data_IF_861902675163
#
_entry.id   IF_861902675163
#
_cell.length_a   1.000
_cell.length_b   1.000
_cell.length_c   1.000
_cell.angle_alpha   90.00
_cell.angle_beta   90.00
_cell.angle_gamma   90.00
#
_symmetry.space_group_name_H-M   'P 1'
#
loop_
_entity.id
_entity.type
_entity.pdbx_description
1 polymer ?
#
# COMPACT_ATOMS: atom_id res chain seq x y z
N UNK A 1 -2.35 37.38 35.28
CA UNK A 1 -1.92 36.88 33.90
C UNK A 1 -0.86 36.10 33.23
N UNK A 2 -0.15 35.36 34.13
CA UNK A 2 0.90 35.02 33.89
C UNK A 2 1.22 32.99 34.64
N UNK A 3 0.14 32.43 35.05
CA UNK A 3 0.31 30.95 35.46
C UNK A 3 -0.06 30.23 34.30
N UNK A 4 -1.00 30.82 32.73
CA UNK A 4 -1.31 29.60 31.91
C UNK A 4 -0.25 29.50 30.97
N UNK A 5 1.02 30.38 30.88
CA UNK A 5 2.06 30.20 29.97
C UNK A 5 3.01 29.49 30.74
N UNK A 6 2.99 28.97 31.82
CA UNK A 6 4.07 28.32 32.62
C UNK A 6 3.67 26.87 32.44
N UNK A 7 2.28 26.31 32.39
CA UNK A 7 1.82 25.05 32.15
C UNK A 7 2.40 25.07 30.29
N UNK A 8 2.07 25.56 29.44
CA UNK A 8 3.05 25.30 28.10
C UNK A 8 3.95 24.72 28.11
N UNK A 9 4.87 25.54 29.11
CA UNK A 9 6.56 24.88 29.15
C UNK A 9 6.56 23.72 29.35
N UNK A 10 5.91 23.11 29.78
CA UNK A 10 6.06 21.56 30.26
C UNK A 10 5.26 20.47 29.73
N UNK A 11 4.83 20.71 28.52
CA UNK A 11 4.92 19.68 27.61
C UNK A 11 6.12 18.65 27.71
N UNK A 12 6.01 17.61 28.47
CA UNK A 12 7.26 16.59 29.10
C UNK A 12 7.72 16.27 27.84
N UNK A 13 9.10 16.38 27.71
CA UNK A 13 9.64 16.15 26.80
C UNK A 13 9.75 14.38 25.87
N UNK A 14 9.32 13.43 26.95
CA UNK A 14 8.56 12.65 26.34
C UNK A 14 7.13 12.32 25.81
N UNK A 15 6.39 13.52 26.01
CA UNK A 15 4.88 13.51 25.37
C UNK A 15 5.30 14.21 24.08
N UNK A 16 6.28 15.15 23.52
CA UNK A 16 6.62 15.69 22.43
C UNK A 16 7.15 15.01 21.71
N UNK A 17 8.15 14.12 22.26
CA UNK A 17 8.56 12.71 21.24
C UNK A 17 7.62 11.87 21.27
N UNK A 18 6.45 11.55 22.11
CA UNK A 18 5.83 10.56 21.07
C UNK A 18 4.55 11.66 20.36
N UNK A 19 4.57 12.59 20.20
CA UNK A 19 3.82 13.56 19.44
C UNK A 19 4.36 13.82 18.01
N UNK A 20 6.00 12.99 18.08
CA UNK A 20 6.78 13.02 17.26
C UNK A 20 6.19 11.81 16.58
N UNK A 21 6.64 11.05 17.23
CA UNK A 21 6.06 9.80 16.61
C UNK A 21 4.66 9.19 16.37
N UNK A 22 3.68 9.62 16.82
CA UNK A 22 2.97 9.41 15.98
C UNK A 22 2.79 10.20 14.74
N UNK A 23 3.18 11.56 14.51
CA UNK A 23 2.89 12.09 13.25
C UNK A 23 3.97 11.46 12.08
N UNK A 24 5.06 11.14 12.61
CA UNK A 24 5.89 10.32 11.91
C UNK A 24 5.09 8.92 11.62
N UNK A 25 4.65 8.78 12.09
CA UNK A 25 3.89 7.10 12.44
C UNK A 25 2.46 7.31 11.13
N UNK A 26 1.71 8.07 11.49
CA UNK A 26 0.78 8.68 10.25
C UNK A 26 1.02 8.92 9.02
N UNK A 27 2.71 9.67 9.27
CA UNK A 27 3.23 10.33 7.54
C UNK A 27 3.43 8.92 6.59
N UNK A 28 3.95 7.93 7.89
CA UNK A 28 4.44 6.49 7.29
C UNK A 28 3.43 5.74 6.81
N UNK A 29 2.27 5.28 7.80
CA UNK A 29 1.18 4.86 7.22
C UNK A 29 0.16 5.30 5.79
N UNK A 30 0.27 7.04 5.97
CA UNK A 30 -0.29 7.54 4.59
C UNK A 30 0.69 7.08 3.41
N UNK A 31 2.16 7.34 3.41
CA UNK A 31 3.12 6.75 2.49
C UNK A 31 2.94 5.76 1.63
N UNK A 32 2.79 4.44 2.79
CA UNK A 32 2.87 3.28 2.66
C UNK A 32 1.64 2.54 2.41
N UNK A 33 0.28 3.73 2.64
CA UNK A 33 -0.78 3.50 1.80
C UNK A 33 -1.16 3.92 0.21
N UNK A 34 -0.78 4.89 0.00
CA UNK A 34 -0.51 5.34 -1.59
C UNK A 34 0.48 4.50 -2.09
N UNK A 35 1.67 3.72 -1.68
CA UNK A 35 2.72 2.73 -2.24
C UNK A 35 1.76 1.48 -2.44
N UNK A 36 0.94 1.40 -1.19
CA UNK A 36 0.16 -0.21 -1.48
C UNK A 36 -0.57 -0.23 -2.84
N UNK A 37 -1.45 1.16 -2.66
CA UNK A 37 -2.50 1.11 -4.26
C UNK A 37 -1.67 1.09 -5.11
N UNK A 38 -0.28 1.62 -5.56
CA UNK A 38 0.41 1.90 -6.55
C UNK A 38 1.09 0.48 -6.90
N UNK A 39 1.59 -0.33 -6.15
CA UNK A 39 2.07 -1.55 -5.95
C UNK A 39 1.07 -2.56 -6.62
N UNK A 40 -0.26 -3.02 -5.85
CA UNK A 40 -1.23 -3.23 -6.08
C UNK A 40 -1.66 -3.35 -8.27
N UNK A 41 -1.51 -2.14 -8.45
CA UNK A 41 -2.42 -1.80 -9.59
C UNK A 41 -1.06 -2.37 -10.60
N UNK A 42 -0.06 -1.66 -10.62
CA UNK A 42 1.37 -2.34 -11.29
C UNK A 42 1.77 -3.99 -11.25
N UNK A 43 1.49 -4.22 -9.87
CA UNK A 43 1.85 -5.74 -10.01
C UNK A 43 0.41 -6.76 -11.06
N UNK A 44 -0.77 -5.99 -10.80
CA UNK A 44 -1.96 -6.24 -11.86
C UNK A 44 -1.52 -6.50 -13.12
N UNK A 45 -0.90 -5.41 -13.80
CA UNK A 45 -0.30 -5.30 -15.34
C UNK A 45 0.51 -6.16 -15.41
N UNK A 46 1.47 -5.75 -14.36
CA UNK A 46 3.15 -7.22 -14.75
C UNK A 46 3.10 -8.48 -14.97
N UNK A 47 1.67 -8.91 -13.68
CA UNK A 47 1.14 -10.41 -14.16
C UNK A 47 0.27 -10.84 -14.85
N UNK A 48 -0.74 -9.90 -15.79
CA UNK A 48 -1.61 -9.72 -16.75
C UNK A 48 -0.36 -10.06 -18.21
N UNK A 49 0.54 -8.74 -18.34
CA UNK A 49 1.77 -8.90 -19.22
C UNK A 49 2.06 -10.52 -19.22
N UNK A 50 2.59 -10.75 -18.10
CA UNK A 50 3.50 -12.08 -17.81
C UNK A 50 2.68 -13.43 -17.86
N UNK A 51 1.84 -13.37 -17.78
CA UNK A 51 0.65 -14.86 -17.75
C UNK A 51 0.62 -14.79 -19.26
N UNK A 52 0.02 -13.44 -19.73
CA UNK A 52 -0.63 -13.97 -21.37
C UNK A 52 0.60 -13.66 -22.14
N UNK A 53 1.63 -13.34 -22.23
CA UNK A 53 2.77 -13.57 -23.34
C UNK A 53 3.66 -14.97 -23.01
N UNK A 54 3.88 -15.31 -21.93
CA UNK A 54 4.65 -16.33 -21.68
C UNK A 54 4.20 -17.91 -21.51
N UNK A 55 3.02 -17.52 -20.61
CA UNK A 55 1.93 -18.97 -19.78
C UNK A 55 1.36 -19.39 -21.17
N UNK A 56 0.29 -18.25 -21.24
CA UNK A 56 -0.85 -18.35 -22.29
C UNK A 56 -0.26 -18.42 -23.88
N UNK A 57 0.65 -18.04 -24.33
CA UNK A 57 1.23 -17.65 -25.83
C UNK A 57 0.22 -18.38 -26.71
N UNK A 58 0.37 -19.38 -26.59
CA UNK A 58 -0.30 -20.98 -27.67
C UNK A 58 -1.90 -20.86 -27.44
N UNK A 59 -2.62 -20.18 -26.73
CA UNK A 59 -4.15 -20.36 -26.68
C UNK A 59 -4.45 -19.43 -27.20
N UNK A 60 -5.94 -19.61 -27.82
CA UNK A 60 -6.89 -18.84 -28.52
C UNK A 60 -7.08 -17.34 -27.11
N UNK A 61 -6.82 -16.14 -28.67
CA UNK A 61 -6.53 -14.88 -27.67
C UNK A 61 -7.58 -14.41 -26.89
N UNK A 62 -8.81 -14.74 -26.99
CA UNK A 62 -9.94 -14.97 -25.99
C UNK A 62 -9.95 -14.81 -24.97
N UNK A 63 -9.76 -16.80 -24.94
CA UNK A 63 -9.28 -17.35 -23.44
C UNK A 63 -8.03 -16.94 -22.99
N UNK A 64 -7.19 -16.99 -23.77
CA UNK A 64 -5.81 -15.85 -23.27
C UNK A 64 -6.10 -14.97 -22.39
N UNK A 65 -6.66 -13.97 -22.65
CA UNK A 65 -7.13 -12.66 -22.10
C UNK A 65 -8.10 -13.19 -20.62
N UNK A 66 -8.99 -13.91 -20.67
CA UNK A 66 -9.64 -14.23 -19.87
C UNK A 66 -8.74 -14.91 -18.67
N UNK A 67 -8.20 -15.91 -19.11
CA UNK A 67 -7.78 -16.78 -18.06
C UNK A 67 -6.05 -15.54 -17.33
N UNK A 68 -5.72 -14.82 -18.29
CA UNK A 68 -4.76 -14.15 -17.71
C UNK A 68 -5.45 -13.26 -16.70
N UNK A 69 -6.40 -12.24 -17.07
CA UNK A 69 -7.20 -11.34 -16.77
C UNK A 69 -8.01 -11.98 -15.24
N UNK A 70 -8.04 -12.82 -15.13
CA UNK A 70 -8.92 -13.96 -13.83
C UNK A 70 -7.90 -14.67 -12.94
N UNK A 71 -6.69 -15.26 -13.50
CA UNK A 71 -5.39 -15.45 -12.88
C UNK A 71 -4.58 -14.55 -12.24
N UNK A 72 -4.28 -13.36 -12.92
CA UNK A 72 -3.59 -12.18 -12.57
C UNK A 72 -4.74 -11.43 -11.26
N UNK A 73 -5.85 -11.16 -11.53
CA UNK A 73 -6.77 -10.77 -10.28
C UNK A 73 -6.70 -11.70 -8.97
N UNK A 74 -6.82 -12.69 -8.95
CA UNK A 74 -6.80 -13.94 -8.32
C UNK A 74 -5.32 -13.64 -7.41
N UNK A 75 -4.49 -13.71 -8.11
CA UNK A 75 -2.88 -13.60 -7.08
C UNK A 75 -3.01 -12.28 -6.98
N UNK A 76 -3.31 -11.45 -7.11
CA UNK A 76 -3.16 -9.79 -6.56
C UNK A 76 -4.07 -9.85 -5.44
N UNK A 77 -4.89 -10.34 -5.37
CA UNK A 77 -6.02 -10.11 -4.28
C UNK A 77 -5.69 -10.83 -2.96
N UNK A 78 -5.30 -11.97 -3.79
CA UNK A 78 -4.30 -12.89 -2.31
C UNK A 78 -3.23 -12.29 -1.71
N UNK A 79 -2.32 -11.38 -2.36
CA UNK A 79 -1.11 -11.03 -2.28
C UNK A 79 -1.47 -9.37 -1.44
N UNK A 80 -3.32 -8.84 -1.77
CA UNK A 80 -3.40 -7.43 -1.37
C UNK A 80 -3.92 -8.49 0.08
N UNK A 81 -4.11 -9.73 0.57
CA UNK A 81 -5.09 -10.00 1.65
C UNK A 81 -4.02 -10.53 2.88
N UNK A 82 -2.82 -10.70 2.01
CA UNK A 82 -1.37 -11.04 2.85
C UNK A 82 -1.40 -9.45 4.34
N UNK A 83 -2.02 -9.89 5.29
CA UNK A 83 -1.74 -8.95 6.90
C UNK A 83 -0.61 -9.29 6.94
#
# INVERSE_FOLDING_TARGET
MNRLLADDKKMSKKERDERILWKKNEVGDYEATLFTIFYNNVLFFALLIFLSFFVLASITPPFNCLVSMLGSAGIVLLLSTSK
#
